data_IF_150861965584
#
_entry.id   IF_150861965584
#
_cell.length_a   1.000
_cell.length_b   1.000
_cell.length_c   1.000
_cell.angle_alpha   90.00
_cell.angle_beta   90.00
_cell.angle_gamma   90.00
#
_symmetry.space_group_name_H-M   'P 1'
#
loop_
_entity.id
_entity.type
_entity.pdbx_description
1 polymer ?
#
# COMPACT_ATOMS: atom_id res chain seq x y z
N UNK A 1 -16.54 9.73 21.56
CA UNK A 1 -17.30 10.09 20.41
C UNK A 1 -16.42 9.63 19.24
N UNK A 2 -16.12 8.77 18.72
CA UNK A 2 -14.85 8.71 17.63
C UNK A 2 -15.50 8.92 16.18
N UNK A 3 -15.29 9.69 15.60
CA UNK A 3 -15.47 9.68 14.34
C UNK A 3 -14.72 9.08 13.03
N UNK A 4 -14.97 7.91 12.83
CA UNK A 4 -14.82 7.61 11.65
C UNK A 4 -15.09 8.40 10.31
N UNK A 5 -14.28 9.05 9.85
CA UNK A 5 -14.35 10.19 8.29
C UNK A 5 -14.09 8.83 7.09
N UNK A 6 -15.28 8.87 6.87
CA UNK A 6 -14.82 8.09 5.63
C UNK A 6 -14.94 9.20 4.16
N UNK A 7 -13.68 9.27 3.31
CA UNK A 7 -14.10 9.80 2.64
C UNK A 7 -14.01 9.42 1.13
N UNK A 8 -15.31 9.13 0.79
CA UNK A 8 -15.67 9.00 -0.49
C UNK A 8 -15.11 9.93 -1.88
N UNK A 9 -13.77 9.17 -2.47
CA UNK A 9 -13.45 10.46 -3.48
C UNK A 9 -13.99 9.60 -5.14
N UNK A 10 -15.77 10.25 -5.72
CA UNK A 10 -15.75 9.97 -7.08
C UNK A 10 -14.56 10.36 -7.87
N UNK A 11 -14.29 8.43 -8.80
CA UNK A 11 -13.79 9.42 -9.81
C UNK A 11 -14.00 7.82 -10.74
N UNK A 12 -14.70 8.17 -12.33
CA UNK A 12 -14.87 7.00 -12.97
C UNK A 12 -14.15 5.98 -13.54
N UNK A 13 -12.94 5.24 -12.42
CA UNK A 13 -12.52 3.63 -12.69
C UNK A 13 -12.35 3.38 -11.46
N UNK A 14 -12.98 2.56 -11.54
CA UNK A 14 -13.61 1.34 -10.44
C UNK A 14 -12.73 1.07 -9.34
N UNK A 15 -11.66 1.90 -9.18
CA UNK A 15 -10.69 1.85 -7.67
C UNK A 15 -11.37 2.40 -6.46
N UNK A 16 -12.06 1.53 -5.16
CA UNK A 16 -12.46 2.23 -4.34
C UNK A 16 -11.06 2.04 -3.35
N UNK A 17 -10.50 3.26 -2.51
CA UNK A 17 -9.87 3.44 -1.73
C UNK A 17 -10.56 3.12 -0.13
N UNK A 18 -10.69 2.68 0.50
CA UNK A 18 -10.61 2.43 2.78
C UNK A 18 -9.64 2.04 3.02
N UNK A 19 -9.42 2.71 4.23
CA UNK A 19 -8.54 2.05 5.50
C UNK A 19 -9.54 1.86 6.79
N UNK A 20 -9.38 0.56 6.98
CA UNK A 20 -9.97 -0.07 7.70
C UNK A 20 -9.01 -0.69 8.59
N UNK A 21 -8.84 -0.82 10.40
CA UNK A 21 -7.97 -1.11 11.35
C UNK A 21 -6.42 -1.13 11.03
N UNK A 22 -5.70 0.16 10.28
CA UNK A 22 -4.76 0.42 9.72
C UNK A 22 -3.94 -0.35 8.64
N UNK A 23 -5.25 -0.66 7.72
CA UNK A 23 -5.04 -1.72 6.50
C UNK A 23 -5.70 -0.65 5.36
N UNK A 24 -4.62 -0.05 4.52
CA UNK A 24 -5.50 0.55 3.19
C UNK A 24 -5.87 -1.07 2.21
N UNK A 25 -7.20 -0.61 2.09
CA UNK A 25 -7.85 -2.27 1.03
C UNK A 25 -8.09 -1.74 -0.43
N UNK A 26 -7.75 -1.62 -1.33
CA UNK A 26 -7.82 -1.02 -2.81
C UNK A 26 -8.61 -2.03 -3.63
N UNK A 27 -9.74 -1.91 -3.84
CA UNK A 27 -10.63 -2.61 -4.44
C UNK A 27 -11.06 -2.79 -5.65
N UNK A 28 -10.86 -3.44 -7.03
CA UNK A 28 -10.85 -3.78 -8.13
C UNK A 28 -12.45 -4.51 -8.50
N UNK A 29 -12.79 -4.76 -9.81
CA UNK A 29 -13.98 -5.52 -9.81
C UNK A 29 -14.06 -6.66 -9.53
N UNK A 30 -12.87 -6.99 -9.78
CA UNK A 30 -12.56 -8.78 -9.41
C UNK A 30 -11.28 -9.13 -8.08
N UNK A 31 -11.32 -8.25 -7.34
CA UNK A 31 -9.75 -8.42 -6.60
C UNK A 31 -9.73 -7.38 -5.69
N UNK A 32 -8.95 -7.02 -4.92
CA UNK A 32 -8.54 -6.69 -3.49
C UNK A 32 -6.93 -6.40 -3.03
N UNK A 33 -6.17 -5.49 -3.33
CA UNK A 33 -5.27 -6.06 -2.05
C UNK A 33 -5.08 -4.65 -0.87
N UNK A 34 -4.90 -5.62 0.33
CA UNK A 34 -4.51 -4.85 1.65
C UNK A 34 -3.29 -4.55 1.39
N UNK A 35 -3.02 -3.47 2.31
CA UNK A 35 -1.70 -2.99 2.63
C UNK A 35 -1.98 -2.47 4.50
N UNK A 36 -0.63 -3.24 4.70
CA UNK A 36 -0.23 -2.45 6.13
C UNK A 36 0.70 -1.84 6.24
N UNK A 37 1.38 -0.83 7.23
CA UNK A 37 2.62 -0.66 6.66
C UNK A 37 3.11 -0.96 8.67
N UNK A 38 3.77 -1.94 9.03
CA UNK A 38 4.76 -2.36 9.61
C UNK A 38 5.58 -1.34 10.71
N UNK A 39 6.83 -1.15 9.76
CA UNK A 39 7.86 -0.11 10.02
C UNK A 39 8.13 0.82 8.65
N UNK A 40 8.41 2.10 9.14
CA UNK A 40 8.54 2.97 8.74
C UNK A 40 9.52 3.85 8.57
N UNK A 41 11.09 3.24 7.97
CA UNK A 41 12.37 3.87 7.84
C UNK A 41 13.07 4.01 6.79
N UNK A 42 12.75 5.96 6.36
CA UNK A 42 12.81 5.73 4.74
C UNK A 42 14.39 5.65 4.56
N UNK A 43 14.70 5.22 3.24
CA UNK A 43 13.86 4.72 2.59
C UNK A 43 13.08 2.88 2.27
N UNK A 44 13.37 2.33 3.57
CA UNK A 44 12.55 1.10 3.45
C UNK A 44 11.67 0.93 4.66
N UNK A 45 10.78 0.26 3.95
CA UNK A 45 9.70 -0.07 4.34
C UNK A 45 9.43 -1.50 4.99
N UNK A 46 8.55 -2.25 6.10
CA UNK A 46 8.28 -3.41 6.22
C UNK A 46 6.74 -3.33 5.78
N UNK A 47 5.67 -3.63 4.90
CA UNK A 47 5.01 -3.84 4.68
C UNK A 47 4.16 -5.39 4.22
N UNK A 48 2.79 -5.68 4.77
CA UNK A 48 2.31 -6.55 4.64
C UNK A 48 1.59 -6.22 4.11
N UNK A 49 1.18 -7.47 2.36
CA UNK A 49 0.21 -7.20 1.65
C UNK A 49 -0.82 -8.59 1.93
N UNK A 50 -2.14 -8.13 2.04
CA UNK A 50 -3.17 -9.29 2.09
C UNK A 50 -4.32 -9.23 0.70
N UNK A 51 -4.61 -10.33 0.69
CA UNK A 51 -5.81 -10.76 -0.71
C UNK A 51 -7.15 -10.42 -0.51
N UNK A 52 -8.02 -10.46 -1.21
CA UNK A 52 -9.50 -10.18 -0.54
C UNK A 52 -9.96 -10.89 -0.12
N UNK A 53 -9.63 -12.42 0.69
CA UNK A 53 -10.36 -12.97 1.48
C UNK A 53 -8.84 -12.86 2.75
N UNK A 54 -8.44 -11.52 3.10
CA UNK A 54 -7.78 -11.41 4.16
C UNK A 54 -6.26 -12.19 4.43
N UNK A 55 -6.13 -12.62 3.32
CA UNK A 55 -4.72 -13.99 3.71
C UNK A 55 -3.60 -13.01 2.97
N UNK A 56 -2.48 -13.30 4.03
CA UNK A 56 -1.46 -12.72 3.97
C UNK A 56 -0.58 -13.34 2.41
N UNK A 57 -0.36 -12.10 1.18
CA UNK A 57 -0.06 -12.67 -0.07
C UNK A 57 1.66 -12.41 0.17
N UNK A 58 2.04 -11.14 0.67
CA UNK A 58 3.58 -11.49 0.87
C UNK A 58 4.05 -10.23 2.45
N UNK A 59 5.20 -10.18 2.63
CA UNK A 59 5.60 -9.70 3.90
C UNK A 59 6.88 -9.38 3.66
N UNK A 60 7.29 -8.26 3.99
CA UNK A 60 8.77 -7.98 4.24
C UNK A 60 9.23 -6.74 3.36
N UNK A 61 10.42 -6.31 3.73
CA UNK A 61 11.00 -4.90 3.28
C UNK A 61 11.09 -4.78 1.72
N UNK A 62 10.69 -3.04 1.78
CA UNK A 62 10.24 -2.67 0.59
C UNK A 62 10.89 -1.54 0.62
N UNK A 63 11.44 -1.64 -0.45
CA UNK A 63 12.88 -0.05 -0.96
C UNK A 63 12.12 0.62 -1.48
N UNK A 64 12.37 1.87 -1.02
CA UNK A 64 11.32 3.08 -1.92
C UNK A 64 12.41 3.41 -2.98
N UNK A 65 11.73 3.81 -4.11
CA UNK A 65 12.41 4.30 -6.13
C UNK A 65 11.68 4.93 -6.08
N UNK A 66 12.26 6.34 -5.60
CA UNK A 66 12.04 7.38 -6.06
C UNK A 66 12.77 9.02 -5.80
N UNK A 67 11.86 9.78 -5.55
CA UNK A 67 12.55 11.05 -5.21
C UNK A 67 11.74 12.44 -4.79
N UNK A 68 10.68 12.20 -4.51
CA UNK A 68 9.23 13.31 -4.38
C UNK A 68 9.01 13.29 -3.22
N UNK A 69 9.22 11.79 -2.66
CA UNK A 69 8.02 11.24 -1.07
C UNK A 69 9.28 11.85 -0.21
N UNK A 70 9.55 12.44 1.19
CA UNK A 70 10.22 11.87 2.15
C UNK A 70 9.74 10.97 3.08
N UNK A 71 8.76 10.94 3.10
CA UNK A 71 7.77 9.76 3.72
C UNK A 71 6.45 8.77 3.25
N UNK A 72 6.82 7.74 3.65
CA UNK A 72 5.57 7.04 2.93
C UNK A 72 4.17 7.08 4.00
N UNK A 73 2.95 7.28 3.28
CA UNK A 73 1.94 6.92 3.81
C UNK A 73 0.96 5.79 3.39
N UNK A 74 0.00 5.57 4.09
CA UNK A 74 -0.87 4.24 3.05
C UNK A 74 -1.63 5.03 2.02
N UNK A 75 -2.11 6.32 2.16
CA UNK A 75 -2.76 7.02 0.83
C UNK A 75 -2.12 7.05 -0.51
N UNK A 76 -0.60 6.52 0.37
CA UNK A 76 0.13 7.24 -0.72
C UNK A 76 0.45 6.09 -2.37
N UNK A 77 -0.22 4.69 -1.94
CA UNK A 77 0.08 3.47 -1.85
C UNK A 77 -1.01 3.46 -3.34
N UNK A 78 -0.93 2.89 -4.69
CA UNK A 78 -1.66 3.33 -5.83
C UNK A 78 -1.96 1.52 -5.69
N UNK A 79 -1.28 0.53 -5.74
CA UNK A 79 -1.25 -0.95 -6.29
C UNK A 79 -0.15 -1.40 -6.01
N UNK A 80 -0.63 -2.62 -6.38
CA UNK A 80 0.37 -4.10 -6.18
C UNK A 80 0.67 -5.14 -7.61
N UNK A 81 1.49 -5.49 -8.23
CA UNK A 81 1.61 -6.34 -9.29
C UNK A 81 2.03 -7.73 -9.18
N UNK A 82 2.36 -8.17 -7.78
CA UNK A 82 3.00 -9.03 -7.09
C UNK A 82 4.27 -8.69 -7.20
N UNK A 83 5.32 -7.57 -7.66
CA UNK A 83 6.50 -7.39 -7.03
C UNK A 83 6.87 -6.21 -6.83
N UNK A 84 6.27 -5.12 -7.07
CA UNK A 84 6.16 -3.53 -7.08
C UNK A 84 4.94 -3.39 -6.51
N UNK A 85 5.47 -2.23 -5.29
CA UNK A 85 4.03 -1.46 -4.90
C UNK A 85 4.42 -0.20 -5.05
N UNK A 86 3.31 0.16 -6.29
CA UNK A 86 2.93 1.68 -6.85
C UNK A 86 2.75 2.75 -5.74
N UNK A 87 3.34 4.22 -6.17
CA UNK A 87 2.69 4.90 -5.58
C UNK A 87 2.56 6.28 -6.17
N UNK A 88 1.89 6.99 -5.31
CA UNK A 88 1.77 8.93 -6.46
C UNK A 88 2.99 8.67 -6.71
N UNK A 89 3.20 9.64 -7.31
CA UNK A 89 4.21 10.20 -8.71
C UNK A 89 4.64 9.90 -9.38
N UNK A 90 4.20 8.36 -9.80
CA UNK A 90 5.00 7.20 -10.85
C UNK A 90 6.42 7.25 -9.98
N UNK A 91 6.24 6.77 -8.40
CA UNK A 91 7.33 6.15 -7.89
C UNK A 91 7.06 4.66 -7.06
N UNK A 92 8.07 3.92 -6.84
CA UNK A 92 7.07 2.79 -6.28
C UNK A 92 8.26 1.85 -5.44
N UNK A 93 7.54 0.52 -4.67
CA UNK A 93 8.62 0.20 -3.52
C UNK A 93 9.15 -0.89 -4.18
N UNK A 94 9.99 -1.64 -4.48
CA UNK A 94 10.72 -2.46 -4.46
C UNK A 94 10.94 -4.08 -3.52
N UNK A 95 9.93 -5.34 -3.35
CA UNK A 95 10.42 -5.84 -2.33
C UNK A 95 11.93 -6.49 -2.75
N UNK A 96 12.36 -6.58 -0.93
CA UNK A 96 13.49 -6.65 -0.82
C UNK A 96 13.58 -8.68 -0.33
N UNK A 97 14.04 -9.37 -1.24
CA UNK A 97 13.83 -10.63 -0.87
C UNK A 97 15.24 -10.49 -0.31
N UNK A 98 16.93 -10.25 -0.19
CA UNK A 98 17.62 -9.98 0.48
C UNK A 98 17.55 -8.75 1.48
N UNK A 99 18.23 -8.88 2.76
CA UNK A 99 18.01 -7.37 3.68
C UNK A 99 18.84 -6.73 2.69
N UNK A 100 18.10 -5.38 2.39
CA UNK A 100 18.74 -4.50 1.12
C UNK A 100 20.10 -3.87 1.67
N UNK A 101 21.22 -4.27 1.10
CA UNK A 101 22.63 -3.59 1.50
C UNK A 101 22.64 -2.07 0.98
#
# INVERSE_FOLDING_TARGET
MLFLSVVKVDNTNSFEKEIVSGILWIHVPDDSNGFKILSSEHPMYEIVIFNREKIVLTSGDFLYKGNKMDELHLPDIIGFDGEYIYLKNNEYLEYCNIKCE
#
